data_IF_910982284200
#
_entry.id   IF_910982284200
#
_cell.length_a   1.000
_cell.length_b   1.000
_cell.length_c   1.000
_cell.angle_alpha   90.00
_cell.angle_beta   90.00
_cell.angle_gamma   90.00
#
_symmetry.space_group_name_H-M   'P 1'
#
loop_
_entity.id
_entity.type
_entity.pdbx_description
1 polymer ?
#
# COMPACT_ATOMS: atom_id res chain seq x y z
N UNK A 1 18.24 -9.88 9.10
CA UNK A 1 16.49 -9.69 8.80
C UNK A 1 16.11 -8.51 8.01
N UNK A 2 16.07 -8.43 6.36
CA UNK A 2 15.29 -7.14 5.80
C UNK A 2 14.15 -6.69 6.36
N UNK A 3 14.33 -5.38 6.37
CA UNK A 3 12.85 -4.66 7.17
C UNK A 3 12.00 -4.93 5.79
N UNK A 4 10.68 -4.94 5.85
CA UNK A 4 9.89 -5.08 4.98
C UNK A 4 9.57 -3.33 4.01
N UNK A 5 9.97 -2.43 5.09
CA UNK A 5 10.04 -1.21 4.18
C UNK A 5 11.23 -0.64 3.74
N UNK A 6 12.12 -1.56 3.83
CA UNK A 6 13.41 -1.59 2.80
C UNK A 6 13.43 -2.24 1.35
N UNK A 7 12.76 -3.59 1.90
CA UNK A 7 12.34 -4.03 0.65
C UNK A 7 11.87 -3.19 -0.49
N UNK A 8 10.84 -2.14 -0.11
CA UNK A 8 9.71 -1.45 -0.81
C UNK A 8 10.34 0.21 -1.32
N UNK A 9 11.22 0.73 -0.57
CA UNK A 9 11.97 1.43 -1.16
C UNK A 9 13.33 0.74 -2.33
N UNK A 10 13.99 -0.37 -1.93
CA UNK A 10 14.57 -1.15 -2.66
C UNK A 10 13.63 -1.18 -4.43
N UNK A 11 12.86 -1.86 -4.11
CA UNK A 11 11.87 -2.13 -5.42
C UNK A 11 11.20 -0.59 -6.41
N UNK A 12 11.06 0.13 -5.17
CA UNK A 12 11.12 1.76 -5.84
C UNK A 12 12.07 2.19 -6.50
N UNK A 13 13.13 2.07 -6.23
CA UNK A 13 14.29 2.77 -6.62
C UNK A 13 14.72 2.12 -8.11
N UNK A 14 14.64 1.00 -8.06
CA UNK A 14 14.94 -0.34 -8.91
C UNK A 14 14.18 -0.09 -10.12
N UNK A 15 12.74 0.36 -10.06
CA UNK A 15 11.96 0.58 -11.37
C UNK A 15 11.49 1.83 -11.14
N UNK A 16 12.19 2.94 -10.77
CA UNK A 16 10.99 4.68 -10.70
C UNK A 16 10.90 4.83 -12.26
N UNK A 17 11.66 4.51 -13.11
CA UNK A 17 11.87 5.15 -14.45
C UNK A 17 9.92 4.34 -15.28
N UNK A 18 9.75 3.23 -14.55
CA UNK A 18 8.36 2.40 -14.61
C UNK A 18 7.10 2.89 -14.41
N UNK A 19 7.75 3.53 -12.86
CA UNK A 19 6.36 4.11 -12.06
C UNK A 19 6.38 5.20 -12.00
N UNK A 20 7.21 6.26 -13.29
CA UNK A 20 6.85 7.82 -13.47
C UNK A 20 5.89 7.53 -14.86
N UNK A 21 5.81 6.75 -15.66
CA UNK A 21 5.54 6.58 -16.55
C UNK A 21 3.66 6.63 -16.66
N UNK A 22 2.73 7.62 -17.88
CA UNK A 22 1.55 7.80 -17.59
C UNK A 22 0.52 6.04 -17.32
N UNK A 23 1.16 5.00 -18.16
CA UNK A 23 0.78 4.25 -18.25
C UNK A 23 0.36 3.53 -16.22
N UNK A 24 1.18 3.82 -15.28
CA UNK A 24 1.27 3.38 -13.73
C UNK A 24 0.40 4.17 -13.13
N UNK A 25 -0.83 3.72 -13.37
CA UNK A 25 -1.65 4.21 -11.87
C UNK A 25 -1.68 4.92 -10.80
N UNK A 26 -2.74 4.88 -10.32
CA UNK A 26 -2.59 5.21 -8.68
C UNK A 26 -3.31 3.95 -7.97
N UNK A 27 -4.22 3.23 -8.65
CA UNK A 27 -4.75 2.02 -8.33
C UNK A 27 -3.56 0.73 -8.18
N UNK A 28 -2.31 0.99 -9.44
CA UNK A 28 -1.16 -0.14 -8.88
C UNK A 28 -0.28 0.18 -7.97
N UNK A 29 -0.04 1.84 -8.15
CA UNK A 29 0.41 2.59 -6.87
C UNK A 29 0.12 2.39 -5.22
N UNK A 30 -1.03 2.20 -5.30
CA UNK A 30 -1.76 1.71 -3.91
C UNK A 30 -1.52 0.34 -3.61
N UNK A 31 -1.85 -0.65 -4.65
CA UNK A 31 -1.71 -2.15 -4.23
C UNK A 31 -0.22 -2.53 -4.43
N UNK A 32 1.04 -1.82 -4.91
CA UNK A 32 2.55 -2.39 -5.04
C UNK A 32 2.81 -1.70 -3.66
N UNK A 33 2.74 -0.33 -3.11
CA UNK A 33 3.60 0.06 -2.40
C UNK A 33 2.43 0.48 -1.52
N UNK A 34 1.61 1.48 -1.54
CA UNK A 34 0.82 2.40 -0.33
C UNK A 34 0.30 1.06 0.68
N UNK A 35 -0.51 -0.08 0.07
CA UNK A 35 -0.78 -0.96 0.79
C UNK A 35 0.52 -1.80 1.54
N UNK A 36 1.47 -2.17 1.25
CA UNK A 36 2.68 -3.32 1.79
C UNK A 36 3.29 -2.35 2.54
N UNK A 37 3.38 -1.15 2.81
CA UNK A 37 3.81 0.31 3.51
C UNK A 37 3.06 0.12 4.98
N UNK A 38 1.50 0.57 4.94
CA UNK A 38 1.12 0.35 5.93
C UNK A 38 0.66 -1.21 6.63
N UNK A 39 0.63 -1.85 5.63
CA UNK A 39 0.91 -3.55 6.44
C UNK A 39 2.02 -3.60 6.93
N UNK A 40 3.46 -2.84 6.56
CA UNK A 40 4.46 -3.08 7.38
C UNK A 40 4.77 -2.29 8.25
N UNK A 41 3.76 -1.59 8.90
CA UNK A 41 3.88 -0.19 9.81
C UNK A 41 2.66 -0.80 11.29
N UNK A 42 1.99 -2.02 10.60
CA UNK A 42 1.54 -2.96 11.27
C UNK A 42 0.05 -2.89 11.24
N UNK A 43 -0.90 -1.82 10.59
CA UNK A 43 -2.02 -1.41 9.93
C UNK A 43 -2.48 -2.31 9.25
N UNK A 44 -3.70 -3.11 9.51
CA UNK A 44 -4.55 -3.72 9.01
C UNK A 44 -5.58 -3.23 7.56
N UNK A 45 -4.95 -2.97 6.40
CA UNK A 45 -5.23 -2.85 5.36
C UNK A 45 -6.34 -3.68 4.86
N UNK A 46 -5.99 -4.93 4.90
CA UNK A 46 -6.60 -5.99 3.94
C UNK A 46 -8.44 -6.43 5.14
N UNK A 47 -8.10 -5.64 5.91
CA UNK A 47 -8.86 -5.85 6.84
C UNK A 47 -9.08 -7.15 7.17
N UNK A 48 -7.77 -8.01 7.95
CA UNK A 48 -7.68 -9.40 7.74
C UNK A 48 -8.30 -10.03 9.67
N UNK A 49 -8.50 -8.80 10.36
CA UNK A 49 -9.45 -9.15 11.61
C UNK A 49 -11.01 -9.21 11.46
N UNK A 50 -11.33 -9.38 9.96
CA UNK A 50 -13.03 -9.17 9.34
C UNK A 50 -14.04 -8.51 10.42
N UNK A 51 -13.33 -6.94 10.52
CA UNK A 51 -14.15 -5.82 11.45
C UNK A 51 -14.93 -5.57 10.31
N UNK A 52 -16.22 -4.89 11.01
CA UNK A 52 -17.81 -4.30 10.14
C UNK A 52 -16.66 -2.68 9.74
N UNK A 53 -17.72 -2.30 8.67
CA UNK A 53 -16.56 -1.72 7.86
C UNK A 53 -16.40 -0.15 8.91
N UNK A 54 -17.14 0.20 10.39
CA UNK A 54 -16.80 1.47 10.90
C UNK A 54 -15.84 1.16 12.31
N UNK A 55 -15.60 0.07 11.91
CA UNK A 55 -14.80 -0.01 13.21
C UNK A 55 -13.17 -0.76 11.81
N UNK A 56 -13.45 -0.63 10.99
CA UNK A 56 -12.05 -0.47 10.27
C UNK A 56 -11.19 0.89 10.66
N UNK A 57 -10.02 0.38 10.52
CA UNK A 57 -8.36 1.84 11.01
C UNK A 57 -8.33 2.82 9.60
N UNK A 58 -8.49 1.95 9.05
CA UNK A 58 -9.12 2.71 6.96
C UNK A 58 -10.19 2.53 6.48
N UNK A 59 -10.41 4.14 6.16
CA UNK A 59 -11.76 4.03 5.60
C UNK A 59 -11.20 4.78 4.27
N UNK A 60 -12.08 3.99 3.19
CA UNK A 60 -11.58 4.62 1.64
C UNK A 60 -12.74 5.99 1.65
N UNK A 61 -12.06 6.79 1.22
CA UNK A 61 -12.91 8.34 0.87
C UNK A 61 -14.16 7.99 -0.34
N UNK A 62 -14.13 7.26 -1.05
CA UNK A 62 -15.37 6.79 -1.66
C UNK A 62 -16.47 6.48 -1.15
N UNK A 63 -16.60 6.50 0.05
CA UNK A 63 -17.69 6.25 0.95
C UNK A 63 -18.07 7.43 1.81
N UNK A 64 -17.48 8.49 1.53
CA UNK A 64 -18.14 10.25 2.09
C UNK A 64 -18.80 10.84 1.19
#
# INVERSE_FOLDING_TARGET
MSHPIQNLIKRFENQIDTYQKSDYNETQTRIDFVNPFFIALGWDVDNKQGLAEPYRQVVHEDIL
#
